data_IF_221153034543
#
_entry.id   IF_221153034543
#
_cell.length_a   1.000
_cell.length_b   1.000
_cell.length_c   1.000
_cell.angle_alpha   90.00
_cell.angle_beta   90.00
_cell.angle_gamma   90.00
#
_symmetry.space_group_name_H-M   'P 1'
#
loop_
_entity.id
_entity.type
_entity.pdbx_description
1 polymer ?
#
# COMPACT_ATOMS: atom_id res chain seq x y z
N UNK A 1 -12.72 27.02 4.52
CA UNK A 1 -13.92 26.14 3.32
C UNK A 1 -12.86 25.37 2.93
N UNK A 2 -12.58 24.56 2.86
CA UNK A 2 -11.71 23.07 2.33
C UNK A 2 -11.89 22.83 1.26
N UNK A 3 -11.77 22.99 0.15
CA UNK A 3 -12.38 21.86 -0.95
C UNK A 3 -12.21 20.33 -0.31
N UNK A 4 -13.55 19.62 -0.45
CA UNK A 4 -13.81 18.08 -0.33
C UNK A 4 -14.40 17.73 -1.73
N UNK A 5 -13.62 17.45 -2.87
CA UNK A 5 -13.81 17.17 -4.00
C UNK A 5 -14.78 16.16 -4.04
N UNK A 6 -14.99 15.28 -2.68
CA UNK A 6 -16.24 14.09 -2.35
C UNK A 6 -17.66 14.78 -2.25
N UNK A 7 -17.68 16.02 -1.53
CA UNK A 7 -18.73 16.57 -1.48
C UNK A 7 -19.14 17.35 -2.56
N UNK A 8 -18.86 18.10 -3.90
CA UNK A 8 -19.16 18.49 -4.60
C UNK A 8 -19.87 17.27 -5.70
N UNK A 9 -19.53 15.88 -5.64
CA UNK A 9 -20.05 14.96 -6.04
C UNK A 9 -21.19 13.96 -5.50
N UNK A 10 -21.64 14.43 -4.42
CA UNK A 10 -22.40 13.91 -3.50
C UNK A 10 -21.81 12.18 -3.57
N UNK A 11 -21.03 12.16 -3.10
CA UNK A 11 -20.15 10.81 -2.45
C UNK A 11 -20.15 10.21 -1.28
N UNK A 12 -19.90 9.32 -0.44
CA UNK A 12 -19.50 9.89 0.45
C UNK A 12 -18.53 8.53 0.71
N UNK A 13 -17.82 8.51 2.12
CA UNK A 13 -16.24 8.08 2.24
C UNK A 13 -16.52 6.57 1.91
N UNK A 14 -17.68 6.15 2.10
CA UNK A 14 -18.43 4.43 1.92
C UNK A 14 -18.38 3.88 0.47
N UNK A 15 -18.45 4.91 -0.19
CA UNK A 15 -18.14 4.58 -2.08
C UNK A 15 -17.12 4.82 -2.32
N UNK A 16 -15.89 4.70 -1.48
CA UNK A 16 -14.33 5.22 -2.24
C UNK A 16 -13.34 4.45 -1.94
N UNK A 17 -12.82 3.30 -2.67
CA UNK A 17 -12.06 2.39 -2.33
C UNK A 17 -10.89 2.54 -3.28
N UNK A 18 -9.80 2.47 -2.62
CA UNK A 18 -8.60 2.71 -3.29
C UNK A 18 -8.08 1.60 -3.46
N UNK A 19 -7.06 1.46 -4.65
CA UNK A 19 -5.76 0.31 -4.84
C UNK A 19 -4.61 0.79 -5.12
N UNK A 20 -3.81 0.83 -4.64
CA UNK A 20 -2.45 1.52 -4.43
C UNK A 20 -1.21 0.14 -4.57
N UNK A 21 -0.14 0.37 -5.87
CA UNK A 21 0.81 -0.60 -5.54
C UNK A 21 2.21 0.31 -5.63
N UNK A 22 3.37 -0.79 -4.78
CA UNK A 22 4.65 0.19 -4.45
C UNK A 22 4.31 1.18 -4.03
N UNK A 23 4.93 2.52 -4.84
CA UNK A 23 4.86 3.85 -4.11
C UNK A 23 3.51 4.71 -3.91
N UNK A 24 2.46 4.17 -5.63
CA UNK A 24 0.99 4.42 -4.89
C UNK A 24 0.07 3.60 -3.47
N UNK A 25 0.64 2.94 -2.94
CA UNK A 25 0.02 2.34 -1.68
C UNK A 25 0.00 3.71 -0.59
N UNK A 26 0.95 4.12 -0.74
CA UNK A 26 1.10 5.87 0.33
C UNK A 26 0.64 6.67 -0.74
N UNK A 27 0.89 7.27 -1.97
CA UNK A 27 -0.18 7.74 -2.41
C UNK A 27 -1.81 8.40 -1.85
N UNK A 28 -2.29 6.57 -1.84
CA UNK A 28 -3.40 6.12 -1.72
C UNK A 28 -3.54 6.38 0.00
N UNK A 29 -2.62 6.28 1.27
CA UNK A 29 -2.70 6.94 2.48
C UNK A 29 -3.23 8.41 2.51
N UNK A 30 -2.31 9.19 1.90
CA UNK A 30 -2.08 10.26 1.51
C UNK A 30 -3.66 11.06 1.27
N UNK A 31 -4.02 10.35 0.13
CA UNK A 31 -5.35 10.89 -0.16
C UNK A 31 -6.38 10.54 0.90
N UNK A 32 -6.73 8.95 1.83
CA UNK A 32 -7.21 8.78 3.05
C UNK A 32 -7.03 9.63 4.09
N UNK A 33 -5.78 10.90 4.55
CA UNK A 33 -5.49 11.33 5.65
C UNK A 33 -6.23 12.83 5.10
N UNK A 34 -6.55 12.59 3.81
CA UNK A 34 -7.28 14.31 3.30
C UNK A 34 -8.32 14.18 3.59
N UNK A 35 -9.21 13.15 3.08
CA UNK A 35 -10.54 13.06 2.27
C UNK A 35 -11.12 11.55 3.30
N UNK A 36 -10.93 10.93 4.12
CA UNK A 36 -11.36 10.04 4.64
C UNK A 36 -11.78 8.76 3.99
N UNK A 37 -11.77 7.85 2.82
CA UNK A 37 -11.99 6.98 2.29
C UNK A 37 -12.57 5.50 3.40
N UNK A 38 -13.12 4.76 2.72
CA UNK A 38 -13.74 3.34 3.18
C UNK A 38 -12.83 2.47 3.40
N UNK A 39 -12.23 2.49 2.29
CA UNK A 39 -11.01 1.48 2.32
C UNK A 39 -9.87 1.35 1.12
N UNK A 40 -9.03 0.74 1.67
CA UNK A 40 -7.21 0.66 0.88
C UNK A 40 -7.14 -0.55 0.98
N UNK A 41 -6.78 -1.05 -0.38
CA UNK A 41 -5.81 -2.01 -0.66
C UNK A 41 -4.46 -1.68 -1.18
N UNK A 42 -3.38 -2.03 -0.34
CA UNK A 42 -1.80 -2.04 -0.63
C UNK A 42 -1.43 -3.10 -0.92
N UNK A 43 -0.84 -3.40 -2.38
CA UNK A 43 0.05 -4.53 -3.19
C UNK A 43 1.14 -4.13 -3.21
N UNK A 44 1.92 -5.03 -2.34
CA UNK A 44 3.65 -4.90 -2.30
C UNK A 44 4.33 -3.52 -1.69
N UNK A 45 3.59 -2.72 -0.46
CA UNK A 45 3.70 -1.38 -0.41
C UNK A 45 5.31 -1.26 -0.35
N UNK A 46 5.86 -0.09 -1.04
CA UNK A 46 6.91 0.25 -1.10
C UNK A 46 7.75 0.43 0.22
N UNK A 47 8.79 -0.31 0.31
CA UNK A 47 9.46 -0.28 1.71
C UNK A 47 11.50 1.06 1.40
N UNK A 48 11.46 1.02 0.10
CA UNK A 48 12.18 1.70 -0.31
C UNK A 48 12.50 3.21 0.67
N UNK A 49 12.49 4.08 1.32
CA UNK A 49 11.90 5.70 1.81
C UNK A 49 10.98 5.53 2.78
N UNK A 50 10.28 4.66 3.36
CA UNK A 50 9.27 4.34 4.11
C UNK A 50 9.53 3.00 5.54
N UNK A 51 10.41 3.25 5.63
CA UNK A 51 10.97 2.63 6.72
C UNK A 51 9.87 2.79 7.84
N UNK A 52 9.59 1.68 9.38
CA UNK A 52 9.19 1.81 9.97
C UNK A 52 9.31 3.23 11.01
N UNK A 53 10.86 3.81 10.95
CA UNK A 53 10.87 4.93 11.80
C UNK A 53 10.27 6.58 10.95
N UNK A 54 9.53 6.26 9.71
CA UNK A 54 9.03 7.34 8.96
C UNK A 54 7.63 7.68 9.64
N UNK A 55 7.26 8.80 9.99
CA UNK A 55 6.45 9.02 10.65
C UNK A 55 4.71 8.58 10.44
N UNK A 56 3.67 8.25 10.58
CA UNK A 56 2.36 7.79 10.01
C UNK A 56 1.84 8.70 9.01
N UNK A 57 1.94 10.19 9.44
CA UNK A 57 1.94 10.78 8.16
C UNK A 57 2.30 11.38 7.45
N UNK A 58 3.50 10.55 7.36
CA UNK A 58 4.54 10.49 5.46
C UNK A 58 4.14 9.09 4.72
N UNK A 59 3.24 8.10 5.86
CA UNK A 59 3.44 6.59 4.67
C UNK A 59 1.93 6.45 5.08
N UNK A 60 1.62 4.96 4.20
CA UNK A 60 0.18 4.60 4.70
C UNK A 60 0.52 4.03 6.25
N UNK A 61 -0.61 4.13 6.39
CA UNK A 61 -1.42 3.43 8.05
C UNK A 61 -2.78 3.32 8.08
N UNK A 62 -2.86 2.32 8.50
CA UNK A 62 -3.95 1.72 8.99
C UNK A 62 -5.34 3.10 9.40
N UNK A 63 -4.79 3.61 10.65
CA UNK A 63 -6.22 5.22 10.27
C UNK A 63 -5.90 5.91 8.92
N UNK A 64 -5.66 6.07 8.13
CA UNK A 64 -5.97 6.64 6.57
C UNK A 64 -7.37 5.95 6.18
N UNK A 65 -7.77 5.01 6.54
CA UNK A 65 -9.07 4.76 5.89
C UNK A 65 -9.79 3.59 7.33
N UNK A 66 -11.46 3.07 6.64
CA UNK A 66 -11.74 2.24 8.11
C UNK A 66 -11.38 0.90 7.85
N UNK A 67 -10.93 0.54 6.80
CA UNK A 67 -10.44 -0.78 6.39
C UNK A 67 -9.05 -0.18 5.53
N UNK A 68 -7.84 -1.07 5.76
CA UNK A 68 -6.85 -0.84 4.66
C UNK A 68 -6.34 -2.44 5.16
N UNK A 69 -6.24 -3.22 4.02
CA UNK A 69 -5.47 -4.86 3.75
C UNK A 69 -4.18 -4.31 2.88
N UNK A 70 -3.11 -4.73 3.42
CA UNK A 70 -2.22 -4.75 2.58
C UNK A 70 -1.40 -6.01 2.49
N UNK A 71 -0.90 -6.56 1.42
CA UNK A 71 -0.71 -7.58 0.63
C UNK A 71 0.92 -7.07 -0.05
N UNK A 72 1.56 -8.26 0.91
CA UNK A 72 2.97 -8.01 0.88
C UNK A 72 3.93 -9.41 0.58
N UNK A 73 4.51 -8.84 -0.89
CA UNK A 73 4.60 -10.15 -1.70
C UNK A 73 6.53 -9.71 -2.02
N UNK A 74 7.47 -8.88 -1.72
CA UNK A 74 8.33 -8.50 -1.76
C UNK A 74 9.47 -7.82 -0.88
N UNK A 75 8.91 -8.10 0.21
CA UNK A 75 9.56 -7.65 1.64
C UNK A 75 11.05 -8.33 1.56
N UNK A 76 12.14 -7.29 2.57
CA UNK A 76 13.20 -7.98 2.74
C UNK A 76 13.96 -6.82 3.11
N UNK A 77 15.53 -6.53 2.70
CA UNK A 77 16.41 -5.76 3.68
C UNK A 77 17.46 -5.74 1.70
N UNK A 78 17.19 -4.58 1.80
CA UNK A 78 18.04 -3.92 0.21
C UNK A 78 18.02 -4.51 -1.07
N UNK A 79 17.89 -4.09 -1.98
CA UNK A 79 17.51 -4.27 -3.56
C UNK A 79 18.44 -6.31 -3.15
N UNK A 80 17.11 -6.77 -4.05
CA UNK A 80 16.46 -6.48 -5.04
C UNK A 80 14.84 -6.32 -4.49
N UNK A 81 15.01 -6.74 -2.44
CA UNK A 81 13.50 -6.25 -2.21
C UNK A 81 12.89 -4.99 -1.95
N UNK A 82 11.69 -4.59 -2.54
CA UNK A 82 11.43 -2.91 -2.60
C UNK A 82 10.22 -2.77 -1.65
N UNK A 83 9.55 -3.64 -1.30
CA UNK A 83 8.33 -3.99 -0.41
C UNK A 83 8.20 -3.80 1.06
N UNK A 84 7.71 -3.50 1.80
CA UNK A 84 7.55 -3.24 3.53
C UNK A 84 7.61 -4.75 3.92
N UNK A 85 8.02 -4.78 4.88
CA UNK A 85 8.63 -6.52 5.72
C UNK A 85 7.60 -6.40 7.01
N UNK A 86 7.03 -5.18 7.38
CA UNK A 86 6.06 -4.77 8.48
C UNK A 86 5.05 -4.63 8.32
N UNK A 87 4.28 -4.74 9.37
CA UNK A 87 2.66 -4.94 8.90
C UNK A 87 2.30 -3.24 8.92
N UNK A 88 1.10 -2.80 8.45
CA UNK A 88 1.16 -1.32 7.63
C UNK A 88 -0.64 -0.89 7.75
N UNK A 89 -1.41 -2.23 8.01
CA UNK A 89 -2.87 -2.74 7.76
C UNK A 89 -3.67 -2.66 9.22
N UNK A 90 -4.66 -2.75 8.73
CA UNK A 90 -5.85 -3.93 9.68
C UNK A 90 -5.58 -5.22 9.58
N UNK A 91 -5.41 -5.65 8.12
CA UNK A 91 -4.78 -6.82 7.70
C UNK A 91 -4.13 -6.88 6.78
N UNK A 92 -2.64 -7.75 6.99
CA UNK A 92 -1.53 -7.77 6.56
C UNK A 92 -1.35 -9.52 6.27
N UNK A 93 -0.93 -9.28 4.69
CA UNK A 93 -1.10 -10.74 4.18
C UNK A 93 0.00 -11.05 3.06
N UNK A 94 1.46 -12.22 3.78
CA UNK A 94 2.33 -12.29 3.25
C UNK A 94 2.30 -13.35 2.02
N UNK A 95 2.59 -13.40 1.09
CA UNK A 95 1.83 -14.24 -0.03
C UNK A 95 3.53 -14.84 -0.20
N UNK A 96 3.68 -16.28 0.02
CA UNK A 96 4.58 -17.19 0.40
C UNK A 96 5.62 -16.54 1.50
N UNK A 97 5.50 -16.50 2.06
CA UNK A 97 5.81 -15.43 3.23
C UNK A 97 6.43 -14.12 2.95
N UNK A 98 5.87 -13.31 1.98
CA UNK A 98 6.14 -12.08 1.62
C UNK A 98 7.25 -11.20 1.00
N UNK A 99 8.54 -12.43 0.61
CA UNK A 99 9.80 -12.09 0.54
C UNK A 99 10.06 -12.16 -0.98
N UNK A 100 9.59 -13.14 -1.72
CA UNK A 100 10.55 -13.64 -2.90
C UNK A 100 8.56 -15.03 -3.34
N UNK A 101 8.50 -14.74 -4.35
CA UNK A 101 7.41 -15.22 -4.92
C UNK A 101 8.05 -16.17 -5.90
N UNK A 102 7.06 -17.56 -5.94
CA UNK A 102 7.54 -18.58 -7.18
C UNK A 102 7.44 -18.05 -8.43
N UNK A 103 8.32 -18.57 -9.09
CA UNK A 103 8.75 -18.21 -10.45
C UNK A 103 8.97 -17.02 -10.65
N UNK A 104 9.75 -15.75 -9.67
CA UNK A 104 10.24 -14.45 -9.92
C UNK A 104 12.05 -15.18 -9.77
N UNK A 105 12.48 -14.70 -10.55
CA UNK A 105 14.13 -14.15 -9.99
C UNK A 105 14.22 -13.40 -8.67
N UNK A 106 15.44 -13.65 -7.83
CA UNK A 106 15.88 -12.66 -7.24
C UNK A 106 17.01 -11.64 -8.22
N UNK A 107 16.65 -10.54 -8.78
CA UNK A 107 16.74 -9.87 -9.24
C UNK A 107 15.50 -8.67 -9.70
N UNK A 108 16.70 -7.22 -9.75
CA UNK A 108 15.89 -5.93 -9.71
C UNK A 108 14.65 -6.05 -11.08
N UNK A 109 14.65 -6.45 -11.77
CA UNK A 109 14.01 -6.53 -12.69
C UNK A 109 12.61 -7.22 -12.54
N UNK A 110 12.71 -8.42 -11.84
CA UNK A 110 11.24 -9.18 -11.60
C UNK A 110 10.74 -8.31 -10.71
N UNK A 111 11.25 -7.75 -9.38
CA UNK A 111 11.23 -6.98 -8.69
C UNK A 111 10.28 -5.99 -8.85
N UNK A 112 10.80 -4.95 -9.43
CA UNK A 112 9.95 -3.82 -10.54
C UNK A 112 8.60 -4.38 -11.14
N UNK A 113 8.79 -6.00 -11.42
CA UNK A 113 7.63 -6.57 -12.57
C UNK A 113 6.22 -7.06 -11.81
N UNK A 114 6.28 -7.00 -10.61
CA UNK A 114 5.40 -7.72 -9.40
C UNK A 114 4.21 -7.59 -9.39
N UNK A 115 3.41 -6.94 -10.90
CA UNK A 115 1.91 -6.49 -10.48
C UNK A 115 0.70 -7.74 -10.99
N UNK A 116 1.15 -8.62 -11.03
CA UNK A 116 0.47 -10.05 -11.76
C UNK A 116 0.28 -10.88 -10.69
N UNK A 117 -0.67 -9.91 -9.34
CA UNK A 117 -1.34 -11.04 -8.38
C UNK A 117 -2.84 -11.57 -9.02
N UNK A 118 -3.23 -11.59 -10.45
CA UNK A 118 -4.23 -11.90 -10.65
C UNK A 118 -4.11 -13.10 -12.03
N UNK A 119 -3.40 -14.23 -11.61
CA UNK A 119 -3.51 -15.24 -13.05
C UNK A 119 -3.88 -16.28 -11.97
#
# INVERSE_FOLDING_TARGET
MGFHPVAKTGLKNEDVYLVGHSLGTHVAGKVGQKFKVHRITALDPAGVMYTKEIPLSERLDKSDADIVDAIHTNGGRGLPYLGLSFPIGHFDFYVNGGILQPSCANNLWDAMKNFNFLY
#
